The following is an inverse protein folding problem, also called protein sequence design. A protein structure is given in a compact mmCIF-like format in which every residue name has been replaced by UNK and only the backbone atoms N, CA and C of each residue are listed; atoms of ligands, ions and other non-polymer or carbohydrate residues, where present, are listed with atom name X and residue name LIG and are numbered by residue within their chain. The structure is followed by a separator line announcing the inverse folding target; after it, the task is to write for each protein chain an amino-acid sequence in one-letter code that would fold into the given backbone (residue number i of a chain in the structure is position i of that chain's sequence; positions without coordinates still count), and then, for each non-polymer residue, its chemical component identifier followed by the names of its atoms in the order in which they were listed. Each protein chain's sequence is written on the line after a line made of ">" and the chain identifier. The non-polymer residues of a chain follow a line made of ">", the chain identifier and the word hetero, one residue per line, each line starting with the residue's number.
data_IF_250050493859
#
_entry.id   IF_250050493859
#
_cell.length_a   1.000
_cell.length_b   1.000
_cell.length_c   1.000
_cell.angle_alpha   90.00
_cell.angle_beta   90.00
_cell.angle_gamma   90.00
#
_symmetry.space_group_name_H-M   'P 1'
#
loop_
_entity.id
_entity.type
_entity.pdbx_description
1 polymer ?
#
# COMPACT_ATOMS: atom_id res chain seq x y z
N UNK A 1 -21.00 9.39 -23.95
CA UNK A 1 -21.46 7.93 -23.17
C UNK A 1 -21.10 8.08 -21.96
N UNK A 2 -22.69 7.99 -21.18
CA UNK A 2 -23.03 8.07 -19.48
C UNK A 2 -22.15 6.73 -18.80
N UNK A 3 -21.18 7.57 -17.52
CA UNK A 3 -20.37 6.96 -16.70
C UNK A 3 -20.49 6.97 -15.41
N UNK A 4 -20.57 5.92 -14.01
CA UNK A 4 -20.58 6.42 -12.69
C UNK A 4 -19.39 5.48 -12.40
N UNK A 5 -19.48 6.18 -11.23
CA UNK A 5 -17.82 5.76 -10.21
C UNK A 5 -17.97 6.17 -8.70
N UNK A 6 -16.92 5.81 -8.00
CA UNK A 6 -16.69 5.68 -6.64
C UNK A 6 -16.01 6.53 -6.82
N UNK A 7 -15.56 7.72 -5.61
CA UNK A 7 -14.27 7.67 -4.63
C UNK A 7 -14.08 7.72 -3.21
N UNK A 8 -12.59 6.89 -3.91
CA UNK A 8 -12.49 6.30 -2.28
C UNK A 8 -10.88 6.19 -1.98
N UNK A 9 -10.03 6.85 -1.73
CA UNK A 9 -8.57 6.59 -1.17
C UNK A 9 -8.04 5.23 -1.19
N UNK A 10 -6.95 5.04 -1.76
CA UNK A 10 -6.42 3.39 -1.57
C UNK A 10 -6.58 3.56 0.15
N UNK A 11 -5.53 4.14 0.85
CA UNK A 11 -5.79 4.19 2.46
C UNK A 11 -6.82 3.74 3.24
N UNK A 12 -8.31 3.69 2.51
CA UNK A 12 -9.34 3.51 3.40
C UNK A 12 -9.99 2.21 2.88
N UNK A 13 -9.05 1.62 2.15
CA UNK A 13 -9.23 -0.05 2.19
C UNK A 13 -8.87 -0.85 3.29
N UNK A 14 -9.68 -1.60 3.49
CA UNK A 14 -9.77 -2.20 4.96
C UNK A 14 -8.57 -3.75 4.67
N UNK A 15 -7.77 -3.11 4.28
CA UNK A 15 -6.45 -4.13 4.49
C UNK A 15 -5.71 -4.08 5.42
N UNK A 16 -5.31 -5.53 5.80
CA UNK A 16 -4.39 -5.99 7.34
C UNK A 16 -3.29 -4.49 7.33
N UNK A 17 -2.74 -4.54 8.32
CA UNK A 17 -1.69 -3.57 8.98
C UNK A 17 -2.08 -2.26 9.29
N UNK A 18 -3.28 -1.78 9.49
CA UNK A 18 -3.87 -0.08 9.95
C UNK A 18 -4.01 0.67 8.51
N UNK A 19 -3.58 0.69 7.41
CA UNK A 19 -4.04 0.82 6.21
C UNK A 19 -3.59 0.46 5.05
N UNK A 20 -4.34 0.95 4.41
CA UNK A 20 -5.41 0.21 2.89
C UNK A 20 -3.91 0.45 2.19
N UNK A 21 -3.67 -0.86 1.11
CA UNK A 21 -2.80 -0.97 0.76
C UNK A 21 -3.51 -1.47 -0.99
N UNK A 22 -2.63 -1.28 -2.16
CA UNK A 22 -2.22 -1.91 -3.15
C UNK A 22 -2.11 -4.13 -3.24
N UNK A 23 -2.99 -4.45 -2.76
CA UNK A 23 -3.31 -5.83 -2.06
C UNK A 23 -4.43 -6.30 -2.41
N UNK A 24 -4.72 -7.20 -2.15
CA UNK A 24 -6.00 -8.12 -2.17
C UNK A 24 -7.17 -7.34 -1.65
N UNK A 25 -7.39 -6.31 -0.96
CA UNK A 25 -8.27 -5.73 -1.07
C UNK A 25 -8.29 -4.74 -2.14
N UNK A 26 -7.58 -3.88 -2.81
CA UNK A 26 -7.27 -3.30 -4.18
C UNK A 26 -8.19 -3.99 -4.98
N UNK A 27 -7.92 -5.40 -5.16
CA UNK A 27 -8.66 -5.88 -6.12
C UNK A 27 -9.99 -6.70 -5.78
N UNK A 28 -10.26 -6.70 -4.84
CA UNK A 28 -11.53 -6.93 -4.23
C UNK A 28 -12.31 -5.73 -4.65
N UNK A 29 -11.83 -4.11 -4.41
CA UNK A 29 -12.61 -3.37 -4.55
C UNK A 29 -12.85 -3.28 -6.04
N UNK A 30 -12.36 -3.02 -7.23
CA UNK A 30 -12.41 -3.28 -8.12
C UNK A 30 -12.89 -4.42 -8.70
N UNK A 31 -13.15 -5.40 -8.48
CA UNK A 31 -14.14 -6.51 -8.77
C UNK A 31 -15.85 -6.12 -8.06
N UNK A 32 -15.48 -5.56 -7.14
CA UNK A 32 -17.04 -4.91 -6.44
C UNK A 32 -17.24 -3.53 -7.71
N UNK A 33 -16.49 -2.71 -7.69
CA UNK A 33 -17.04 -1.85 -8.75
C UNK A 33 -17.42 -2.45 -10.40
N UNK A 34 -16.71 -3.58 -10.76
CA UNK A 34 -17.49 -4.00 -12.51
C UNK A 34 -18.81 -4.95 -11.43
N UNK A 35 -19.14 -5.24 -10.74
CA UNK A 35 -20.08 -5.95 -10.36
C UNK A 35 -21.11 -4.89 -10.09
N UNK A 36 -20.89 -4.13 -9.84
CA UNK A 36 -22.18 -2.82 -9.21
C UNK A 36 -22.50 -2.00 -10.46
N UNK A 37 -21.46 -1.93 -12.01
CA UNK A 37 -21.68 -1.54 -13.21
C UNK A 37 -20.67 -0.33 -12.94
N UNK A 38 -19.98 0.19 -11.86
CA UNK A 38 -19.19 1.02 -11.81
C UNK A 38 -17.74 0.90 -12.56
N UNK A 39 -17.65 2.02 -13.46
CA UNK A 39 -16.73 2.00 -14.67
C UNK A 39 -15.53 3.16 -14.20
N UNK A 40 -15.74 3.84 -13.02
CA UNK A 40 -14.32 4.82 -13.05
C UNK A 40 -14.14 4.88 -10.94
N UNK A 41 -13.07 4.13 -10.76
CA UNK A 41 -12.45 4.48 -9.83
C UNK A 41 -12.11 6.11 -9.42
N UNK A 42 -12.33 6.76 -8.76
CA UNK A 42 -11.47 7.60 -8.23
C UNK A 42 -10.55 7.63 -7.39
N UNK A 43 -9.47 8.41 -7.07
CA UNK A 43 -8.61 8.60 -5.52
C UNK A 43 -7.84 10.09 -6.28
N UNK A 44 -7.66 10.32 -4.63
CA UNK A 44 -6.85 11.59 -3.97
C UNK A 44 -4.96 11.10 -4.63
N UNK A 45 -4.47 12.04 -4.98
CA UNK A 45 -2.93 12.27 -5.29
C UNK A 45 -2.46 10.97 -4.73
N UNK A 46 -1.57 9.88 -5.39
CA UNK A 46 -1.12 8.87 -4.52
C UNK A 46 0.74 9.16 -4.38
N UNK A 47 0.78 10.54 -4.41
CA UNK A 47 2.55 10.91 -3.96
C UNK A 47 2.87 11.04 -2.30
N UNK A 48 4.22 10.23 -2.25
CA UNK A 48 4.25 10.81 -0.38
C UNK A 48 4.09 12.14 0.42
N UNK A 49 2.91 11.41 1.62
CA UNK A 49 2.59 12.51 2.40
C UNK A 49 3.42 13.27 2.85
N UNK A 50 3.58 14.81 2.99
CA UNK A 50 4.45 15.75 3.82
C UNK A 50 4.14 15.51 4.87
N UNK A 51 4.06 16.69 5.78
CA UNK A 51 4.24 17.38 6.93
C UNK A 51 2.21 17.33 6.96
N UNK A 52 1.45 16.46 8.20
CA UNK A 52 0.12 16.68 8.29
C UNK A 52 -0.31 15.19 7.23
N UNK A 53 -0.12 14.17 6.76
CA UNK A 53 -0.44 13.43 5.84
C UNK A 53 -1.42 13.75 5.41
N UNK A 54 -1.37 14.73 4.41
CA UNK A 54 -2.09 15.04 3.16
C UNK A 54 -1.70 14.78 2.18
N UNK A 55 -2.23 14.41 1.49
CA UNK A 55 -1.94 14.10 0.21
C UNK A 55 -1.68 14.92 -1.07
N UNK A 56 -2.40 15.81 -0.53
CA UNK A 56 -2.06 17.44 -1.68
C UNK A 56 -0.91 18.12 -0.99
N UNK A 57 -0.07 17.73 -0.27
CA UNK A 57 0.92 18.38 0.48
C UNK A 57 2.38 17.08 0.56
N UNK A 58 2.42 16.82 -1.02
CA UNK A 58 4.10 15.97 -1.06
C UNK A 58 5.35 16.84 -1.44
N UNK A 59 6.17 15.81 -1.30
CA UNK A 59 7.40 16.08 -1.66
C UNK A 59 7.96 15.56 -2.89
N UNK A 60 6.79 15.40 -3.38
CA UNK A 60 7.41 14.70 -5.20
C UNK A 60 6.03 14.70 -5.51
N UNK A 61 6.10 14.95 -6.97
CA UNK A 61 5.29 14.90 -7.97
C UNK A 61 5.18 13.55 -8.79
N UNK A 62 6.09 12.96 -8.60
CA UNK A 62 6.70 11.72 -9.44
C UNK A 62 6.47 10.51 -8.47
N UNK A 63 7.01 10.88 -7.60
CA UNK A 63 6.75 9.64 -6.36
C UNK A 63 5.61 8.49 -6.45
N UNK A 64 5.71 7.58 -6.06
CA UNK A 64 4.73 6.78 -5.21
C UNK A 64 5.03 6.80 -3.80
N UNK A 65 3.36 7.09 -2.75
CA UNK A 65 3.90 6.82 -1.24
C UNK A 65 3.74 5.21 -1.07
N UNK A 66 4.98 5.08 -0.65
CA UNK A 66 6.02 3.46 0.44
C UNK A 66 4.35 3.18 0.98
N UNK A 67 3.58 4.10 1.82
CA UNK A 67 2.53 3.24 2.62
C UNK A 67 1.54 2.59 2.15
N UNK A 68 1.46 2.61 0.45
CA UNK A 68 0.40 1.89 -0.61
C UNK A 68 1.30 0.39 -0.34
N UNK A 69 2.26 0.37 -0.27
CA UNK A 69 3.17 -1.00 -0.73
C UNK A 69 2.19 -2.18 -0.02
N UNK A 70 1.91 -3.45 -0.65
CA UNK A 70 1.13 -4.33 0.35
C UNK A 70 2.49 -5.05 1.13
N UNK A 71 2.27 -5.77 1.98
CA UNK A 71 3.17 -6.73 2.51
C UNK A 71 3.21 -7.72 2.38
N UNK A 72 1.61 -7.93 2.69
CA UNK A 72 1.51 -9.95 2.23
C UNK A 72 1.71 -10.31 0.54
N UNK A 73 1.85 -8.97 0.09
CA UNK A 73 2.59 -9.05 -1.52
C UNK A 73 3.78 -9.45 -1.71
N UNK A 74 4.46 -8.69 -0.90
CA UNK A 74 5.95 -8.78 -0.87
C UNK A 74 6.27 -10.63 0.28
N UNK A 75 5.49 -10.97 1.18
CA UNK A 75 5.93 -12.01 1.34
C UNK A 75 5.88 -12.74 0.51
N UNK A 76 4.15 -12.86 -0.33
CA UNK A 76 4.23 -13.77 -1.38
C UNK A 76 5.34 -13.98 -2.82
N UNK A 77 5.88 -13.17 -3.20
CA UNK A 77 7.07 -12.98 -3.91
C UNK A 77 8.17 -13.27 -3.26
N UNK A 78 8.29 -13.89 -1.87
CA UNK A 78 9.48 -14.00 -1.25
C UNK A 78 10.35 -12.91 -1.47
N UNK A 79 10.02 -12.23 -0.93
CA UNK A 79 11.02 -10.35 -0.67
C UNK A 79 10.89 -9.89 0.12
N UNK A 80 9.98 -10.70 1.30
CA UNK A 80 10.21 -9.97 3.00
C UNK A 80 9.97 -11.34 3.60
N UNK A 81 10.29 -12.08 4.69
CA UNK A 81 10.16 -12.60 5.55
C UNK A 81 8.79 -12.88 6.08
N UNK A 82 7.84 -13.52 6.89
CA UNK A 82 6.65 -13.16 7.02
C UNK A 82 7.32 -13.22 8.51
N UNK A 83 8.06 -13.33 9.40
CA UNK A 83 8.42 -13.29 10.74
C UNK A 83 8.96 -11.79 11.05
N UNK A 84 9.06 -11.20 9.77
CA UNK A 84 10.16 -9.68 10.00
C UNK A 84 8.83 -8.48 9.82
N UNK A 85 7.27 -9.24 9.17
CA UNK A 85 6.73 -8.14 9.78
C UNK A 85 6.48 -7.97 11.03
N UNK A 86 6.69 -6.71 11.55
CA UNK A 86 6.93 -6.44 13.18
C UNK A 86 5.93 -5.36 13.16
N UNK A 87 5.16 -4.78 14.57
CA UNK A 87 4.87 -3.92 14.47
C UNK A 87 3.55 -3.25 13.98
N UNK A 88 2.63 -4.40 13.85
CA UNK A 88 1.66 -3.72 12.46
C UNK A 88 0.64 -3.40 13.51
N UNK A 89 -0.42 -2.55 13.29
CA UNK A 89 -1.38 -1.37 13.83
C UNK A 89 -2.72 -2.36 14.07
N UNK A 90 -3.10 -2.60 14.49
CA UNK A 90 -4.70 -3.19 14.81
C UNK A 90 -5.62 -2.45 13.73
N UNK A 91 -6.54 -3.38 13.08
CA UNK A 91 -7.45 -2.43 12.60
C UNK A 91 -8.78 -1.64 13.61
N UNK A 92 -8.21 -0.64 13.55
CA UNK A 92 -8.96 0.33 13.99
C UNK A 92 -9.99 1.48 13.40
N UNK A 93 -10.21 1.02 11.92
CA UNK A 93 -11.05 1.83 11.07
C UNK A 93 -10.74 3.52 10.54
N UNK A 94 -9.28 3.53 11.49
CA UNK A 94 -8.90 4.64 10.92
C UNK A 94 -7.62 5.23 10.92
N UNK A 95 -6.92 5.15 10.06
CA UNK A 95 -5.76 4.85 9.82
C UNK A 95 -4.49 6.11 11.15
N UNK A 96 -3.83 5.34 11.66
CA UNK A 96 -2.57 6.00 12.82
C UNK A 96 -1.69 6.21 11.60
N UNK A 97 -1.26 7.32 11.67
CA UNK A 97 -0.15 7.71 10.71
C UNK A 97 1.02 7.86 11.00
N UNK A 98 0.95 8.40 12.70
CA UNK A 98 2.11 8.45 13.78
C UNK A 98 2.96 7.42 13.76
N UNK A 99 1.97 5.91 14.17
CA UNK A 99 2.36 4.83 14.35
C UNK A 99 2.74 4.15 12.61
N UNK A 100 2.29 3.91 11.63
CA UNK A 100 2.15 3.47 10.29
C UNK A 100 3.42 3.87 9.97
N UNK A 101 3.25 5.02 9.69
CA UNK A 101 4.58 5.59 8.97
C UNK A 101 6.25 5.15 9.28
N UNK A 102 6.64 4.89 10.23
CA UNK A 102 7.51 3.92 10.91
C UNK A 102 7.66 3.18 10.84
N UNK A 103 6.59 2.31 11.65
CA UNK A 103 6.46 0.31 11.48
C UNK A 103 6.67 -0.15 10.05
N UNK A 104 5.90 0.52 8.97
CA UNK A 104 6.00 0.55 7.87
C UNK A 104 7.30 -0.05 7.15
N UNK A 105 8.05 1.62 7.34
CA UNK A 105 9.65 2.32 6.72
C UNK A 105 10.35 1.11 7.39
N UNK A 106 10.86 0.57 8.61
CA UNK A 106 11.52 -0.31 9.05
C UNK A 106 11.10 -1.71 8.29
N UNK A 107 9.85 -2.22 8.31
CA UNK A 107 9.79 -3.17 7.57
C UNK A 107 10.12 -3.50 6.18
N UNK A 108 9.77 -2.31 5.40
CA UNK A 108 10.03 -2.03 3.62
C UNK A 108 11.46 -2.17 3.72
N UNK A 109 12.29 -1.55 4.53
CA UNK A 109 14.42 -1.66 4.62
C UNK A 109 14.40 -2.65 4.76
N UNK A 110 13.45 -3.57 5.68
CA UNK A 110 14.14 -5.35 5.48
C UNK A 110 14.12 -5.94 4.76
N UNK A 111 12.49 -5.77 3.81
CA UNK A 111 12.07 -6.05 2.38
C UNK A 111 13.34 -5.66 1.49
N UNK A 112 13.87 -4.84 1.34
CA UNK A 112 14.87 -4.07 0.44
C UNK A 112 16.04 -4.88 0.63
N UNK A 113 16.58 -5.63 2.06
CA UNK A 113 17.48 -6.45 2.99
C UNK A 113 17.60 -7.87 2.07
N UNK A 114 16.74 -8.17 2.40
CA UNK A 114 16.31 -9.16 1.70
C UNK A 114 16.48 -9.82 0.23
N UNK A 115 15.50 -8.80 -0.67
CA UNK A 115 15.41 -8.68 -2.09
C UNK A 115 16.68 -8.38 -2.94
N UNK A 116 17.90 -7.49 -1.97
CA UNK A 116 19.39 -8.21 -2.56
C UNK A 116 19.50 -9.24 -2.66
N UNK A 117 19.71 -9.89 -1.15
CA UNK A 117 20.13 -11.67 -1.81
C UNK A 117 19.71 -12.42 -2.49
N UNK A 118 18.35 -12.28 -2.36
CA UNK A 118 17.62 -13.15 -3.66
C UNK A 118 17.83 -12.68 -5.06
N UNK A 119 17.78 -11.30 -4.92
CA UNK A 119 18.79 -10.44 -6.77
C UNK A 119 20.11 -11.06 -6.98
N UNK A 120 20.99 -11.25 -6.16
CA UNK A 120 22.26 -11.54 -5.98
C UNK A 120 22.45 -13.09 -6.74
N UNK A 121 21.84 -13.88 -6.21
CA UNK A 121 21.44 -15.44 -6.52
C UNK A 121 20.85 -15.57 -8.36
N UNK A 122 19.89 -14.40 -8.63
CA UNK A 122 19.57 -14.49 -9.83
C UNK A 122 20.12 -13.43 -11.19
N UNK A 123 21.19 -12.80 -10.84
CA UNK A 123 22.50 -12.13 -11.62
C UNK A 123 23.46 -13.26 -11.23
N UNK A 124 23.71 -14.32 -10.85
CA UNK A 124 25.10 -14.92 -10.73
C UNK A 124 24.27 -16.74 -11.83
N UNK A 125 23.30 -16.33 -12.22
CA UNK A 125 22.56 -17.04 -12.95
C UNK A 125 22.22 -16.83 -14.80
#
# INVERSE_FOLDING_TARGET
>A
MRQSGILLHITSLPSPGGIGTLGADAYHFVDFLEQSGMKVWQVLPISPTGFGDSPYQSVSTFAGNPLLIDLPTLIEEGLLPEEEVTDEPEDAGRVDFGHIVNAKTEVLKRAFAFSKAKMGERLER
#
